data_IF_185655385360
#
_entry.id   IF_185655385360
#
_cell.length_a   1.000
_cell.length_b   1.000
_cell.length_c   1.000
_cell.angle_alpha   90.00
_cell.angle_beta   90.00
_cell.angle_gamma   90.00
#
_symmetry.space_group_name_H-M   'P 1'
#
loop_
_entity.id
_entity.type
_entity.pdbx_description
1 polymer ?
#
# COMPACT_ATOMS: atom_id res chain seq x y z
N UNK A 1 1.25 8.20 1.60
CA UNK A 1 1.42 7.04 0.47
C UNK A 1 0.49 6.13 1.45
N UNK A 2 -0.69 5.10 0.98
CA UNK A 2 -0.84 3.90 1.74
C UNK A 2 0.32 2.95 1.29
N UNK A 3 0.70 2.21 1.77
CA UNK A 3 1.45 1.28 2.10
C UNK A 3 0.57 -0.18 2.29
N UNK A 4 1.69 -0.96 2.35
CA UNK A 4 1.15 -2.68 2.65
C UNK A 4 0.05 -2.79 3.95
N UNK A 5 0.62 -2.80 5.39
CA UNK A 5 -0.13 -2.39 6.05
C UNK A 5 -1.27 -1.46 6.04
N UNK A 6 -1.77 -0.23 5.60
CA UNK A 6 -3.08 0.59 5.32
C UNK A 6 -3.59 -0.30 4.56
N UNK A 7 -3.03 -0.70 3.23
CA UNK A 7 -4.10 -1.58 2.16
C UNK A 7 -4.59 -3.02 2.66
N UNK A 8 -3.54 -3.65 3.45
CA UNK A 8 -4.45 -4.78 3.93
C UNK A 8 -5.23 -4.90 4.74
N UNK A 9 -5.57 -3.56 5.80
CA UNK A 9 -6.65 -3.42 6.47
C UNK A 9 -7.80 -2.56 5.49
N UNK A 10 -7.01 -2.15 4.61
CA UNK A 10 -8.54 -1.27 3.84
C UNK A 10 -8.94 -2.56 2.80
N UNK A 11 -8.45 -3.54 2.47
CA UNK A 11 -8.75 -4.72 1.56
C UNK A 11 -9.71 -5.72 2.82
N UNK A 12 -9.25 -6.02 3.87
CA UNK A 12 -10.12 -7.13 4.75
C UNK A 12 -11.41 -6.10 5.18
N UNK A 13 -11.52 -4.85 4.92
CA UNK A 13 -13.07 -3.94 5.34
C UNK A 13 -13.88 -4.39 4.13
N UNK A 14 -12.80 -3.80 3.06
CA UNK A 14 -13.80 -4.44 1.96
C UNK A 14 -14.44 -5.78 1.39
N UNK A 15 -13.69 -6.09 1.85
CA UNK A 15 -14.24 -8.04 1.70
C UNK A 15 -15.34 -8.17 3.15
N UNK A 16 -15.39 -7.58 4.02
CA UNK A 16 -15.98 -7.86 4.84
C UNK A 16 -17.70 -6.71 5.14
N UNK A 17 -17.52 -5.64 4.29
CA UNK A 17 -18.79 -4.58 3.56
C UNK A 17 -18.99 -4.51 2.40
N UNK A 18 -18.32 -5.06 1.00
CA UNK A 18 -18.95 -5.04 0.05
C UNK A 18 -18.33 -6.32 -1.28
N UNK A 19 -18.06 -7.39 -0.41
CA UNK A 19 -18.13 -8.56 -1.30
C UNK A 19 -19.56 -9.23 -1.22
N UNK A 20 -19.81 -9.52 -2.47
CA UNK A 20 -21.39 -9.72 -3.06
C UNK A 20 -22.27 -8.94 -3.43
N UNK A 21 -22.04 -7.93 -3.14
CA UNK A 21 -22.99 -6.38 -3.43
C UNK A 21 -22.64 -5.83 -4.66
N UNK A 22 -23.99 -5.70 -5.44
CA UNK A 22 -24.11 -5.35 -6.38
C UNK A 22 -24.09 -3.78 -6.97
N UNK A 23 -23.69 -3.58 -8.10
CA UNK A 23 -22.97 -2.25 -8.54
C UNK A 23 -23.99 -1.55 -9.17
N UNK A 24 -25.01 -0.92 -8.78
CA UNK A 24 -26.32 -0.38 -9.21
C UNK A 24 -26.04 0.23 -10.26
N UNK A 25 -24.80 1.02 -9.94
CA UNK A 25 -24.20 2.42 -11.41
C UNK A 25 -22.52 2.46 -11.00
N UNK A 26 -22.24 2.53 -11.97
CA UNK A 26 -20.37 2.88 -11.93
C UNK A 26 -20.44 3.84 -12.92
N UNK A 27 -19.48 4.69 -12.29
CA UNK A 27 -19.49 6.31 -12.83
C UNK A 27 -18.01 6.45 -12.72
N UNK A 28 -17.24 7.28 -13.83
CA UNK A 28 -15.92 8.23 -13.50
C UNK A 28 -15.79 9.42 -13.65
N UNK A 29 -16.37 9.95 -12.48
CA UNK A 29 -16.15 11.70 -11.88
C UNK A 29 -14.95 12.35 -12.77
N UNK A 30 -14.06 11.78 -12.73
CA UNK A 30 -12.71 12.24 -13.15
C UNK A 30 -11.62 11.10 -14.06
N UNK A 31 -11.67 11.08 -15.18
CA UNK A 31 -11.03 10.24 -15.99
C UNK A 31 -10.03 10.06 -16.24
N UNK A 32 -9.03 11.11 -15.58
CA UNK A 32 -7.67 11.03 -15.58
C UNK A 32 -6.84 10.45 -15.02
N UNK A 33 -7.88 9.92 -13.74
CA UNK A 33 -7.01 8.88 -13.05
C UNK A 33 -7.33 7.22 -13.48
N UNK A 34 -8.03 6.74 -14.52
CA UNK A 34 -8.31 5.97 -14.89
C UNK A 34 -7.44 5.34 -16.15
N UNK A 35 -6.87 4.54 -16.45
CA UNK A 35 -6.53 3.33 -17.64
C UNK A 35 -7.16 2.68 -18.16
N UNK A 36 -8.33 3.24 -18.01
CA UNK A 36 -9.21 2.52 -18.93
C UNK A 36 -10.51 4.09 -19.55
N UNK A 37 -11.40 3.73 -20.38
CA UNK A 37 -12.66 4.43 -20.82
C UNK A 37 -13.35 4.46 -19.83
N UNK A 38 -13.86 5.66 -19.67
CA UNK A 38 -15.54 6.04 -19.02
C UNK A 38 -16.69 4.86 -18.97
N UNK A 39 -16.63 4.80 -20.84
CA UNK A 39 -17.50 3.48 -20.89
C UNK A 39 -17.09 2.21 -20.33
N UNK A 40 -16.42 1.75 -20.25
CA UNK A 40 -15.43 0.60 -19.71
C UNK A 40 -16.18 0.47 -18.60
N UNK A 41 -15.58 1.58 -17.51
CA UNK A 41 -16.38 1.43 -16.04
C UNK A 41 -17.74 1.76 -16.08
N UNK A 42 -18.47 2.14 -16.81
CA UNK A 42 -20.06 2.24 -17.25
C UNK A 42 -20.29 0.91 -17.20
N UNK A 43 -19.77 0.03 -18.21
CA UNK A 43 -19.92 -1.14 -18.09
C UNK A 43 -20.13 -2.03 -17.17
N UNK A 44 -19.57 -2.19 -15.82
CA UNK A 44 -19.79 -2.99 -14.41
C UNK A 44 -20.85 -2.67 -13.78
N UNK A 45 -22.05 -1.78 -14.55
CA UNK A 45 -23.08 -1.39 -14.00
C UNK A 45 -23.84 -2.70 -14.23
N UNK A 46 -24.13 -3.59 -12.84
CA UNK A 46 -24.94 -4.76 -12.77
C UNK A 46 -24.18 -6.19 -11.82
N UNK A 47 -22.80 -5.74 -12.21
CA UNK A 47 -21.46 -6.31 -11.68
C UNK A 47 -21.46 -6.99 -10.18
N UNK A 48 -20.98 -8.01 -9.95
CA UNK A 48 -20.92 -8.27 -8.43
C UNK A 48 -19.53 -8.02 -7.87
N UNK A 49 -19.49 -7.63 -6.23
CA UNK A 49 -18.20 -7.16 -5.96
C UNK A 49 -17.57 -8.73 -5.57
N UNK A 50 -16.40 -8.51 -6.15
CA UNK A 50 -16.26 -10.32 -5.12
C UNK A 50 -14.66 -9.98 -4.26
N UNK A 51 -14.03 -10.99 -3.65
CA UNK A 51 -13.39 -10.42 -2.56
C UNK A 51 -11.58 -10.10 -3.19
N UNK A 52 -12.00 -8.64 -2.12
CA UNK A 52 -10.71 -7.68 -2.66
C UNK A 52 -9.58 -8.06 -2.04
N UNK A 53 -8.60 -7.81 -2.43
CA UNK A 53 -6.82 -8.54 -2.47
C UNK A 53 -6.07 -7.22 -2.12
N UNK A 54 -4.90 -6.84 -1.77
CA UNK A 54 -3.89 -6.20 -1.53
C UNK A 54 -2.34 -7.58 -2.81
N UNK A 55 -1.78 -6.49 -3.82
CA UNK A 55 -0.80 -7.09 -3.88
C UNK A 55 0.25 -5.70 -4.53
N UNK A 56 1.55 -5.74 -3.12
CA UNK A 56 2.35 -4.87 -3.30
C UNK A 56 1.31 -3.55 -2.81
N UNK A 57 1.43 -2.10 -3.63
CA UNK A 57 0.71 -1.16 -3.06
C UNK A 57 -0.57 -0.77 -4.14
N UNK A 58 -1.20 -1.96 -4.69
CA UNK A 58 -1.95 -2.37 -4.98
C UNK A 58 -3.46 -3.13 -4.69
N UNK A 59 -4.25 -2.21 -4.59
CA UNK A 59 -5.60 -2.73 -4.01
C UNK A 59 -6.42 -3.79 -5.72
N UNK A 60 -6.81 -4.68 -5.47
CA UNK A 60 -7.47 -5.47 -6.33
C UNK A 60 -8.73 -5.40 -6.19
N UNK A 61 -9.82 -5.13 -6.66
CA UNK A 61 -11.29 -5.43 -6.67
C UNK A 61 -11.98 -5.85 -7.64
N UNK A 62 -11.85 -7.49 -7.49
CA UNK A 62 -12.51 -8.42 -8.43
C UNK A 62 -14.30 -7.67 -8.78
N UNK A 63 -14.85 -7.66 -10.37
CA UNK A 63 -15.73 -7.54 -10.27
C UNK A 63 -16.60 -8.97 -11.36
N UNK A 64 -17.20 -9.45 -11.22
CA UNK A 64 -18.13 -10.29 -11.75
C UNK A 64 -19.14 -9.57 -12.34
N UNK A 65 -19.06 -9.71 -13.84
CA UNK A 65 -20.04 -9.21 -14.74
C UNK A 65 -21.27 -10.18 -15.15
N UNK A 66 -22.38 -9.79 -15.13
CA UNK A 66 -23.25 -10.37 -15.31
C UNK A 66 -23.91 -11.59 -16.71
N UNK A 67 -23.37 -10.95 -17.36
CA UNK A 67 -22.75 -11.92 -18.35
C UNK A 67 -21.63 -13.27 -18.20
N UNK A 68 -21.52 -13.55 -17.01
CA UNK A 68 -20.21 -14.11 -16.52
C UNK A 68 -18.72 -13.85 -16.85
N UNK A 69 -19.14 -12.37 -17.69
CA UNK A 69 -17.06 -11.61 -17.48
C UNK A 69 -16.71 -11.80 -16.20
N UNK A 70 -15.30 -11.14 -16.05
CA UNK A 70 -14.79 -10.83 -14.45
C UNK A 70 -13.49 -10.25 -15.31
N UNK A 71 -13.75 -8.75 -14.24
CA UNK A 71 -12.90 -7.69 -14.53
C UNK A 71 -12.17 -7.58 -12.85
N UNK A 72 -11.02 -6.41 -13.22
CA UNK A 72 -10.54 -6.96 -11.65
C UNK A 72 -10.17 -5.01 -11.57
N UNK A 73 -10.48 -4.19 -10.69
CA UNK A 73 -10.49 -2.36 -10.85
C UNK A 73 -9.23 -2.65 -9.93
N UNK A 74 -8.10 -2.58 -10.44
CA UNK A 74 -6.70 -2.13 -9.72
C UNK A 74 -6.59 -1.28 -9.61
N UNK A 75 -6.46 -0.58 -8.41
CA UNK A 75 -5.70 0.72 -7.73
C UNK A 75 -4.57 0.82 -7.30
N UNK A 76 -3.84 1.89 -7.44
CA UNK A 76 -2.81 2.07 -7.25
C UNK A 76 -3.08 3.71 -6.47
N UNK A 77 -2.91 3.41 -5.22
CA UNK A 77 -3.41 4.71 -4.42
C UNK A 77 -2.04 6.04 -4.53
N UNK A 78 -0.90 5.74 -5.08
CA UNK A 78 0.13 6.51 -5.02
C UNK A 78 -0.20 7.76 -3.63
N UNK A 79 -0.01 8.47 -3.60
CA UNK A 79 0.63 9.91 -2.86
C UNK A 79 -0.88 10.04 -1.50
N UNK A 80 -2.12 10.19 -2.41
CA UNK A 80 -3.11 11.33 -1.77
C UNK A 80 -4.50 10.08 -2.16
N UNK A 81 -4.67 8.97 -2.78
CA UNK A 81 -5.50 8.52 -3.50
C UNK A 81 -6.55 7.35 -2.23
N UNK A 82 -7.56 7.31 -2.16
CA UNK A 82 -8.10 6.52 -0.92
C UNK A 82 -9.32 5.97 -1.39
N UNK A 83 -9.68 5.02 -1.00
CA UNK A 83 -11.10 4.20 -0.98
C UNK A 83 -11.89 4.84 0.08
N UNK A 84 -13.26 5.22 -0.01
CA UNK A 84 -14.21 5.82 0.52
C UNK A 84 -15.26 4.58 0.12
N UNK A 85 -16.08 3.95 1.52
CA UNK A 85 -17.33 3.75 1.46
C UNK A 85 -18.25 4.46 2.32
N UNK A 86 -19.46 5.18 1.23
CA UNK A 86 -19.84 6.51 2.02
C UNK A 86 -21.37 5.99 1.71
N UNK A 87 -22.78 6.15 2.46
CA UNK A 87 -24.03 6.23 2.21
C UNK A 87 -23.83 7.08 0.66
N UNK A 88 -24.31 6.75 -0.27
CA UNK A 88 -24.99 6.71 -1.95
C UNK A 88 -25.75 8.47 -2.03
N UNK A 89 -25.98 8.81 -0.75
CA UNK A 89 -26.75 10.26 -0.53
C UNK A 89 -25.77 11.44 -0.35
N UNK A 90 -24.40 11.25 0.06
CA UNK A 90 -23.16 11.50 0.18
C UNK A 90 -22.88 12.47 -0.89
N UNK A 91 -22.72 14.01 -1.38
CA UNK A 91 -22.04 14.69 -1.93
C UNK A 91 -20.89 13.71 -2.73
N UNK A 92 -20.85 13.60 -3.77
CA UNK A 92 -19.84 13.12 -4.83
C UNK A 92 -18.31 14.08 -4.95
N UNK A 93 -17.42 13.84 -3.88
CA UNK A 93 -16.60 15.06 -3.74
C UNK A 93 -15.83 15.09 -5.30
N UNK A 94 -15.21 16.34 -5.14
CA UNK A 94 -13.99 16.54 -6.35
C UNK A 94 -13.26 15.69 -6.72
N UNK A 95 -12.94 15.40 -7.82
CA UNK A 95 -11.71 14.07 -7.80
C UNK A 95 -11.59 12.66 -7.79
N UNK A 96 -13.15 12.16 -7.58
CA UNK A 96 -13.23 11.50 -7.69
C UNK A 96 -13.18 10.11 -8.75
N UNK A 97 -12.35 9.40 -8.89
CA UNK A 97 -12.01 8.93 -10.02
C UNK A 97 -12.73 7.87 -10.76
N UNK A 98 -13.57 7.00 -9.37
CA UNK A 98 -14.24 6.21 -9.72
C UNK A 98 -15.83 6.42 -8.70
N UNK A 99 -16.52 5.89 -9.00
CA UNK A 99 -17.65 5.78 -8.11
C UNK A 99 -18.35 4.37 -8.58
N UNK A 100 -19.03 3.38 -7.53
CA UNK A 100 -19.11 2.42 -7.52
C UNK A 100 -20.72 2.65 -6.52
N UNK A 101 -22.00 2.84 -6.96
CA UNK A 101 -23.20 2.53 -6.20
C UNK A 101 -23.59 1.49 -5.96
N UNK A 102 -23.61 0.94 -4.57
CA UNK A 102 -23.74 -0.53 -4.61
C UNK A 102 -25.20 -0.59 -4.08
N UNK A 103 -25.59 -1.72 -3.63
CA UNK A 103 -27.76 -1.95 -3.27
C UNK A 103 -27.66 -2.40 -2.17
N UNK A 104 -26.63 -1.83 -1.08
CA UNK A 104 -26.61 -1.82 -0.06
C UNK A 104 -27.15 -0.21 0.64
N UNK A 105 -27.05 0.60 -0.40
CA UNK A 105 -27.46 1.97 -0.36
C UNK A 105 -26.11 3.20 -0.16
N UNK A 106 -25.03 2.47 -0.33
CA UNK A 106 -23.71 2.62 0.05
C UNK A 106 -23.18 3.06 -1.52
N UNK A 107 -21.55 4.34 -1.39
CA UNK A 107 -21.12 4.04 -2.66
C UNK A 107 -19.57 3.75 -2.00
N UNK A 108 -19.12 3.06 -3.31
CA UNK A 108 -17.27 2.78 -2.90
C UNK A 108 -16.73 3.64 -3.94
N UNK A 109 -16.15 4.61 -3.64
CA UNK A 109 -15.27 5.61 -4.29
C UNK A 109 -14.09 5.98 -4.31
N UNK A 110 -13.59 6.00 -5.19
CA UNK A 110 -11.58 6.57 -5.40
C UNK A 110 -11.68 7.73 -5.03
N UNK A 111 -11.22 8.96 -4.25
CA UNK A 111 -10.98 10.11 -4.73
C UNK A 111 -9.30 10.12 -4.20
N UNK A 112 -8.82 11.15 -5.26
CA UNK A 112 -7.32 11.09 -5.17
C UNK A 112 -6.85 12.99 -5.23
N UNK A 113 -6.94 13.61 -4.32
CA UNK A 113 -6.32 15.00 -3.81
C UNK A 113 -5.25 15.16 -4.68
N UNK A 114 -4.75 14.68 -5.02
CA UNK A 114 -3.19 14.87 -5.94
C UNK A 114 -3.20 14.51 -7.04
N UNK A 115 -4.86 13.56 -7.46
CA UNK A 115 -5.18 13.47 -9.17
C UNK A 115 -3.15 12.31 -9.43
N UNK A 116 -2.70 12.01 -8.82
CA UNK A 116 -1.43 10.83 -9.01
C UNK A 116 -1.72 9.12 -9.64
N UNK A 117 -3.05 9.14 -8.43
CA UNK A 117 -3.59 7.25 -8.49
C UNK A 117 -3.65 6.87 -9.88
N UNK A 118 -3.62 6.02 -9.96
CA UNK A 118 -4.04 4.69 -11.27
C UNK A 118 -4.95 4.35 -11.00
N UNK A 119 -6.12 3.95 -11.84
CA UNK A 119 -7.07 2.97 -11.76
C UNK A 119 -7.00 2.16 -13.13
N UNK A 120 -6.52 0.84 -13.15
CA UNK A 120 -6.53 0.12 -14.48
C UNK A 120 -7.62 -0.83 -14.23
N UNK A 121 -8.56 -0.81 -15.11
CA UNK A 121 -9.56 -1.94 -15.43
C UNK A 121 -9.47 -3.34 -16.57
N UNK A 122 -9.26 -4.60 -15.86
CA UNK A 122 -7.94 -5.65 -16.45
C UNK A 122 -8.94 -6.32 -16.56
N UNK A 123 -9.04 -7.70 -17.39
CA UNK A 123 -9.42 -9.01 -17.74
C UNK A 123 -8.73 -9.74 -16.35
N UNK A 124 -8.69 -10.73 -15.06
CA UNK A 124 -7.85 -11.25 -15.04
C UNK A 124 -6.82 -12.00 -14.89
N UNK A 125 -6.13 -12.14 -15.82
CA UNK A 125 -5.36 -13.04 -16.70
C UNK A 125 -4.31 -11.71 -17.73
N UNK A 126 -5.29 -10.57 -17.71
CA UNK A 126 -4.35 -9.28 -18.02
C UNK A 126 -3.94 -8.31 -17.24
N UNK A 127 -3.00 -8.86 -15.77
CA UNK A 127 -2.77 -7.98 -14.79
C UNK A 127 -1.10 -8.20 -15.31
N UNK A 128 -0.61 -8.75 -15.60
CA UNK A 128 1.22 -8.24 -16.15
C UNK A 128 0.83 -7.09 -17.33
N UNK A 129 -0.31 -6.30 -18.15
CA UNK A 129 -0.50 -5.61 -18.90
C UNK A 129 0.13 -3.95 -17.40
N UNK A 130 -0.47 -4.46 -16.67
CA UNK A 130 -0.30 -3.19 -15.70
C UNK A 130 1.04 -2.39 -15.41
N UNK A 131 1.70 -1.73 -15.85
CA UNK A 131 3.54 -0.82 -15.86
C UNK A 131 3.73 -1.39 -14.22
N UNK A 132 4.93 -2.49 -14.30
CA UNK A 132 5.89 -2.91 -13.31
C UNK A 132 5.06 -4.01 -12.34
N UNK A 133 3.79 -4.32 -12.56
CA UNK A 133 3.27 -5.65 -12.16
C UNK A 133 4.21 -6.84 -12.28
N UNK A 134 4.56 -7.35 -13.62
CA UNK A 134 5.30 -8.70 -14.08
C UNK A 134 6.74 -8.66 -13.29
N UNK A 135 7.31 -7.24 -12.49
CA UNK A 135 8.74 -7.31 -12.40
C UNK A 135 8.26 -7.17 -10.73
N UNK A 136 7.42 -6.91 -10.33
CA UNK A 136 7.18 -7.27 -8.70
C UNK A 136 7.96 -8.57 -8.29
N UNK A 137 8.96 -7.88 -7.10
CA UNK A 137 8.94 -9.44 -6.00
C UNK A 137 7.95 -9.74 -5.47
N UNK A 138 7.83 -10.68 -4.52
CA UNK A 138 7.05 -11.10 -3.14
C UNK A 138 6.75 -10.07 -2.65
N UNK A 139 5.66 -10.25 -2.07
CA UNK A 139 4.60 -9.12 -0.86
C UNK A 139 6.06 -9.25 0.63
N UNK A 140 6.44 -8.10 0.59
CA UNK A 140 6.42 -8.18 2.35
C UNK A 140 6.50 -8.78 3.38
N UNK A 141 5.39 -8.87 3.41
CA UNK A 141 4.47 -10.70 4.01
C UNK A 141 4.09 -11.68 3.50
N UNK A 142 4.69 -11.62 2.46
CA UNK A 142 4.52 -13.10 1.79
C UNK A 142 4.84 -14.24 3.18
N UNK A 143 4.36 -14.97 3.26
CA UNK A 143 4.48 -16.36 4.39
C UNK A 143 5.68 -17.32 3.22
N UNK A 144 5.60 -17.08 2.00
CA UNK A 144 6.47 -17.83 1.24
C UNK A 144 7.36 -16.71 0.95
N UNK A 145 8.07 -15.79 1.85
CA UNK A 145 9.02 -15.13 1.54
C UNK A 145 10.27 -15.82 3.21
N UNK A 146 10.71 -16.63 2.71
CA UNK A 146 11.71 -17.16 4.10
C UNK A 146 12.71 -16.53 4.53
N UNK A 147 13.51 -16.21 5.33
CA UNK A 147 14.57 -15.83 5.60
C UNK A 147 15.77 -16.57 4.42
N UNK A 148 15.86 -17.40 4.25
CA UNK A 148 16.52 -18.21 3.35
C UNK A 148 16.53 -17.45 1.53
N UNK A 149 14.90 -17.04 1.39
CA UNK A 149 14.78 -16.54 0.17
C UNK A 149 14.91 -14.93 0.16
N UNK A 150 14.85 -14.69 1.60
CA UNK A 150 15.65 -13.26 1.49
C UNK A 150 16.62 -12.79 1.44
N UNK A 151 17.15 -14.04 2.02
CA UNK A 151 19.20 -13.58 1.47
C UNK A 151 19.35 -13.79 0.21
N UNK A 152 18.51 -14.50 -0.33
CA UNK A 152 18.97 -14.81 -1.91
C UNK A 152 18.51 -13.92 -2.93
N UNK A 153 17.51 -13.20 -2.32
CA UNK A 153 17.26 -12.04 -2.96
C UNK A 153 17.91 -10.93 -2.71
N UNK A 154 17.91 -10.23 -1.45
CA UNK A 154 18.95 -9.14 -1.02
C UNK A 154 20.37 -9.34 -1.84
N UNK A 155 21.42 -10.18 -2.06
CA UNK A 155 22.22 -10.48 -2.68
C UNK A 155 22.44 -9.89 -4.28
N UNK A 156 20.86 -10.01 -5.02
CA UNK A 156 21.08 -9.51 -6.36
C UNK A 156 20.99 -7.97 -6.60
N UNK A 157 20.14 -7.62 -5.59
CA UNK A 157 19.74 -6.10 -5.77
C UNK A 157 20.81 -5.40 -5.03
N UNK A 158 21.86 -4.51 -5.24
CA UNK A 158 22.57 -3.87 -4.79
C UNK A 158 22.08 -2.37 -4.19
N UNK A 159 22.96 -1.14 -3.64
CA UNK A 159 22.34 -0.24 -3.28
C UNK A 159 22.37 0.27 -1.81
N UNK A 160 21.88 1.24 -1.57
CA UNK A 160 21.58 1.54 0.02
C UNK A 160 20.44 0.97 0.41
N UNK A 161 20.14 0.48 1.89
CA UNK A 161 19.14 -0.16 2.31
C UNK A 161 18.02 0.47 2.34
N UNK A 162 17.63 2.24 2.06
CA UNK A 162 16.25 2.44 2.29
C UNK A 162 15.59 2.14 0.99
N UNK A 163 16.22 2.99 -0.34
CA UNK A 163 15.86 2.79 -1.60
C UNK A 163 16.13 1.24 -1.75
N UNK A 164 16.50 0.44 -1.47
CA UNK A 164 16.31 -1.68 -1.88
C UNK A 164 14.93 -1.67 -1.09
N UNK A 165 15.11 -1.30 0.37
CA UNK A 165 13.27 -1.81 0.60
C UNK A 165 12.30 -1.34 0.14
N UNK A 166 12.11 0.17 -0.93
CA UNK A 166 11.46 0.47 -1.49
C UNK A 166 11.32 -0.04 -2.36
N UNK A 167 12.47 -0.52 -3.06
CA UNK A 167 12.21 -1.33 -4.39
C UNK A 167 10.96 -2.34 -4.64
N UNK A 168 10.26 -2.28 -5.86
CA UNK A 168 9.34 -3.47 -5.42
C UNK A 168 9.87 -4.21 -6.28
N UNK A 169 10.98 -4.08 -6.90
CA UNK A 169 11.16 -5.54 -7.45
C UNK A 169 12.20 -6.33 -6.46
N UNK A 170 12.42 -5.93 -5.58
CA UNK A 170 12.66 -6.29 -4.46
C UNK A 170 11.91 -7.17 -3.41
N UNK A 171 11.49 -6.36 -2.95
CA UNK A 171 10.12 -6.90 -2.15
C UNK A 171 9.13 -5.47 -2.35
N UNK A 172 8.07 -6.32 -1.99
CA UNK A 172 6.84 -5.46 -2.58
C UNK A 172 5.89 -5.01 -1.85
N UNK A 173 5.46 -3.56 -1.54
CA UNK A 173 3.95 -3.09 -0.50
C UNK A 173 5.07 -1.79 0.73
N UNK A 174 6.30 -2.16 0.46
CA UNK A 174 7.24 -1.27 1.66
C UNK A 174 6.99 0.47 0.78
N UNK A 175 7.06 1.18 1.65
CA UNK A 175 7.07 2.44 1.13
C UNK A 175 8.32 3.68 1.88
N UNK A 176 7.90 4.95 2.08
CA UNK A 176 8.85 5.77 2.79
C UNK A 176 8.78 5.63 4.04
N UNK A 177 7.16 5.49 4.70
CA UNK A 177 7.27 5.21 5.69
C UNK A 177 7.66 4.26 6.78
N UNK A 178 7.04 2.74 6.09
CA UNK A 178 7.47 1.75 6.91
C UNK A 178 8.98 1.53 6.13
N UNK A 179 9.91 2.07 5.63
CA UNK A 179 11.27 1.67 5.47
C UNK A 179 11.83 2.22 6.68
N UNK A 180 11.54 3.55 7.10
CA UNK A 180 12.26 4.27 8.30
C UNK A 180 12.19 3.49 9.26
N UNK A 181 11.14 2.97 9.49
CA UNK A 181 10.05 2.16 10.92
C UNK A 181 11.28 0.48 11.12
N UNK A 182 11.25 0.05 9.33
CA UNK A 182 12.15 -0.98 9.35
C UNK A 182 13.69 -1.25 9.82
N UNK A 183 13.73 -0.29 9.62
CA UNK A 183 15.53 0.29 9.55
C UNK A 183 15.63 0.56 11.23
N UNK A 184 15.02 1.15 11.74
CA UNK A 184 14.73 1.63 13.18
C UNK A 184 15.14 0.74 14.04
N UNK A 185 13.61 -0.35 13.64
CA UNK A 185 13.83 -0.98 14.51
C UNK A 185 15.18 -2.42 14.46
N UNK A 186 15.75 -2.62 13.32
CA UNK A 186 17.15 -3.19 12.76
C UNK A 186 18.02 -2.67 13.44
N UNK A 187 17.99 -1.51 13.66
CA UNK A 187 19.38 -0.61 13.71
C UNK A 187 20.12 -0.48 12.98
N UNK A 188 19.87 -0.54 11.51
CA UNK A 188 20.40 -0.64 10.35
C UNK A 188 20.48 1.11 10.19
N UNK A 189 21.20 1.69 9.64
CA UNK A 189 21.53 3.07 9.34
C UNK A 189 20.89 2.70 7.58
N UNK A 190 19.99 3.93 7.22
CA UNK A 190 19.45 3.99 5.77
C UNK A 190 19.68 4.07 4.66
N UNK A 191 21.12 4.60 5.16
CA UNK A 191 22.31 4.88 3.78
C UNK A 191 23.40 3.63 3.95
N UNK A 192 22.59 3.22 4.84
CA UNK A 192 24.51 1.93 4.79
C UNK A 192 23.89 1.28 3.50
N UNK A 193 25.07 0.81 2.70
CA UNK A 193 25.46 -0.27 1.44
C UNK A 193 24.80 -1.59 1.42
N UNK A 194 24.03 -2.15 0.97
CA UNK A 194 23.81 -3.77 1.56
C UNK A 194 25.29 -4.81 0.96
N UNK A 195 26.17 -4.23 0.72
CA UNK A 195 27.51 -5.02 0.61
C UNK A 195 28.02 -5.03 2.00
N UNK A 196 27.71 -3.72 2.90
CA UNK A 196 28.49 -3.89 4.01
C UNK A 196 27.58 -4.80 5.28
N UNK A 197 26.47 -5.57 5.11
CA UNK A 197 25.60 -6.22 5.81
C UNK A 197 26.49 -7.46 5.58
N UNK A 198 26.49 -7.99 7.15
CA UNK A 198 26.84 -9.58 7.56
C UNK A 198 25.72 -10.50 7.23
N UNK A 199 25.53 -11.55 7.77
CA UNK A 199 24.29 -12.76 8.09
C UNK A 199 22.94 -12.24 9.17
N UNK A 200 24.33 -11.91 10.21
CA UNK A 200 23.05 -11.10 11.35
C UNK A 200 22.47 -10.02 10.79
N UNK A 201 22.92 -8.89 10.39
CA UNK A 201 22.19 -7.97 9.70
C UNK A 201 21.22 -8.03 9.03
N UNK A 202 21.46 -9.16 7.87
CA UNK A 202 20.38 -9.46 6.91
C UNK A 202 19.18 -10.15 8.00
N UNK A 203 19.77 -11.27 8.93
CA UNK A 203 18.66 -11.73 9.75
C UNK A 203 17.76 -10.36 10.90
N UNK A 204 18.46 -9.67 10.93
CA UNK A 204 17.32 -8.31 11.81
C UNK A 204 17.26 -8.21 10.97
N UNK A 205 17.11 -7.39 9.41
CA UNK A 205 16.62 -6.27 8.48
C UNK A 205 15.26 -7.23 8.49
N UNK A 206 15.41 -8.38 7.69
CA UNK A 206 14.15 -9.69 7.94
C UNK A 206 13.33 -9.86 9.11
N UNK A 207 13.83 -10.14 10.15
CA UNK A 207 12.66 -10.18 10.91
C UNK A 207 12.08 -8.92 11.28
N UNK A 208 12.90 -7.19 11.30
CA UNK A 208 12.26 -6.40 11.69
C UNK A 208 11.34 -5.45 10.64
N UNK A 209 11.59 -6.37 9.36
CA UNK A 209 10.28 -6.19 8.22
C UNK A 209 9.24 -6.61 8.90
N UNK A 210 9.17 -8.65 9.18
CA UNK A 210 8.18 -9.23 9.44
C UNK A 210 7.38 -8.43 10.80
N UNK A 211 8.25 -8.05 11.72
CA UNK A 211 7.85 -7.59 13.07
C UNK A 211 6.79 -5.84 13.34
N UNK A 212 7.12 -5.07 12.37
CA UNK A 212 6.64 -3.65 12.04
C UNK A 212 5.74 -3.73 11.37
N UNK A 213 5.26 -4.59 9.89
CA UNK A 213 4.85 -4.55 8.94
C UNK A 213 3.50 -5.27 9.69
N UNK A 214 3.50 -6.65 10.51
CA UNK A 214 2.95 -6.95 10.87
C UNK A 214 2.43 -6.38 12.63
N UNK A 215 2.91 -6.06 12.91
CA UNK A 215 2.64 -4.99 14.15
C UNK A 215 1.13 -3.80 13.72
N UNK A 216 1.61 -2.71 12.47
CA UNK A 216 1.05 -2.08 11.98
C UNK A 216 -0.33 -2.30 11.75
N UNK A 217 0.16 -4.08 10.92
CA UNK A 217 -1.65 -3.96 10.61
C UNK A 217 -2.54 -4.46 11.93
N UNK A 218 -1.98 -5.31 12.52
CA UNK A 218 -2.85 -4.97 14.06
C UNK A 218 -2.96 -3.67 14.90
N UNK A 219 -2.56 -3.01 14.53
CA UNK A 219 -2.81 -1.55 15.16
C UNK A 219 -4.24 -1.24 14.53
N UNK A 220 -3.43 -1.00 12.83
CA UNK A 220 -4.86 -0.36 11.96
C UNK A 220 -5.64 -1.07 11.50
N UNK A 221 -5.91 -2.35 11.45
CA UNK A 221 -7.29 -2.96 12.41
C UNK A 221 -8.04 -2.68 13.46
N UNK A 222 -7.14 -2.03 14.61
CA UNK A 222 -8.29 -1.69 15.36
C UNK A 222 -8.42 0.26 15.25
N UNK A 223 -7.46 0.75 14.53
CA UNK A 223 -7.70 2.15 13.94
C UNK A 223 -8.65 2.46 12.74
N UNK A 224 -8.23 1.54 11.65
CA UNK A 224 -9.60 1.69 10.76
C UNK A 224 -10.71 1.98 10.27
N UNK A 225 -11.37 0.81 10.77
CA UNK A 225 -12.89 0.74 10.61
C UNK A 225 -13.57 1.75 11.68
N UNK A 226 -14.67 2.33 11.27
CA UNK A 226 -14.95 2.36 9.44
C UNK A 226 -14.54 3.24 8.66
N UNK A 227 -13.70 4.60 9.00
CA UNK A 227 -13.27 4.79 8.27
C UNK A 227 -11.91 4.87 7.25
N UNK A 228 -12.48 3.83 5.74
CA UNK A 228 -11.28 2.96 5.32
C UNK A 228 -10.31 4.23 4.73
N UNK A 229 -10.88 5.27 4.56
CA UNK A 229 -10.15 6.68 4.22
C UNK A 229 -9.46 7.26 5.05
N UNK A 230 -9.50 7.13 5.99
CA UNK A 230 -8.07 7.32 7.27
C UNK A 230 -6.77 7.11 6.98
N UNK A 231 -5.78 7.90 6.96
CA UNK A 231 -4.41 7.14 7.11
C UNK A 231 -3.92 7.46 8.67
N UNK A 232 -3.78 6.26 9.41
CA UNK A 232 -2.76 6.78 10.47
C UNK A 232 -1.11 6.70 10.59
N UNK A 233 -1.31 7.82 10.92
CA UNK A 233 0.38 8.11 11.05
C UNK A 233 0.83 8.19 12.28
N UNK A 234 0.14 8.09 13.37
CA UNK A 234 0.54 7.96 14.86
C UNK A 234 0.95 7.04 15.18
N UNK A 235 0.96 6.17 14.67
CA UNK A 235 1.26 4.67 14.76
C UNK A 235 3.13 4.93 14.97
N UNK A 236 3.37 5.10 14.26
CA UNK A 236 4.94 5.36 13.55
C UNK A 236 5.49 6.01 14.44
N UNK A 237 6.31 5.43 15.06
CA UNK A 237 7.73 5.36 15.91
C UNK A 237 8.52 7.01 16.03
N UNK A 238 9.33 6.73 14.30
CA UNK A 238 10.33 7.90 13.65
C UNK A 238 9.90 8.28 12.66
N UNK A 239 8.93 7.88 11.56
CA UNK A 239 8.65 8.14 10.56
C UNK A 239 7.67 10.13 10.72
N UNK A 240 8.92 11.13 9.75
CA UNK A 240 8.37 12.49 9.75
C UNK A 240 8.60 12.79 11.48
N UNK A 241 9.15 12.39 12.36
CA UNK A 241 9.54 13.09 13.64
C UNK A 241 11.04 13.46 13.66
N UNK A 242 11.38 13.95 12.32
CA UNK A 242 12.62 14.96 12.94
C UNK A 242 12.83 15.87 13.86
N UNK A 243 13.54 15.85 14.92
CA UNK A 243 13.54 16.87 16.10
C UNK A 243 13.02 16.90 17.01
N UNK A 244 12.34 15.34 17.01
CA UNK A 244 11.77 14.39 18.32
C UNK A 244 12.92 13.39 18.92
N UNK A 245 12.45 13.36 20.32
CA UNK A 245 13.20 12.20 20.87
C UNK A 245 13.26 10.76 20.38
N UNK A 246 13.96 10.50 20.28
CA UNK A 246 14.22 9.01 19.88
C UNK A 246 13.09 8.34 20.87
N UNK A 247 12.42 7.19 20.31
CA UNK A 247 11.81 6.71 21.37
C UNK A 247 12.45 5.01 22.21
N UNK A 248 13.80 5.06 21.52
CA UNK A 248 14.53 3.81 22.29
C UNK A 248 15.02 4.95 22.98
N UNK A 249 16.35 5.63 22.64
CA UNK A 249 17.47 6.11 23.37
C UNK A 249 17.46 7.59 24.10
N UNK A 250 16.27 8.48 23.35
CA UNK A 250 15.90 9.82 23.93
C UNK A 250 16.96 10.57 23.25
N UNK A 251 18.01 10.65 22.35
CA UNK A 251 18.59 11.43 21.30
C UNK A 251 17.64 11.66 20.11
N UNK A 252 18.27 12.97 19.64
CA UNK A 252 17.09 13.73 18.58
C UNK A 252 17.13 12.78 17.46
N UNK A 253 15.97 12.45 16.83
CA UNK A 253 15.77 11.89 15.63
C UNK A 253 16.52 13.19 14.77
N UNK A 254 17.06 12.56 13.22
CA UNK A 254 17.73 13.30 12.09
C UNK A 254 16.74 13.02 10.79
N UNK A 255 16.51 14.21 10.23
CA UNK A 255 15.24 13.88 8.99
C UNK A 255 16.15 14.70 7.95
N UNK A 256 16.54 14.02 6.38
CA UNK A 256 17.08 14.25 5.49
C UNK A 256 16.44 14.08 4.56
N UNK A 257 16.18 15.73 3.37
CA UNK A 257 15.31 15.48 2.09
C UNK A 257 13.89 16.01 2.92
N UNK A 258 13.40 16.16 1.75
CA UNK A 258 11.88 17.54 2.08
C UNK A 258 10.68 16.30 2.15
N UNK A 259 9.99 16.55 0.63
CA UNK A 259 8.81 15.52 0.67
C UNK A 259 8.99 14.27 0.74
N UNK A 260 9.85 13.29 0.61
CA UNK A 260 10.30 11.71 0.32
C UNK A 260 11.55 11.84 1.89
N UNK A 261 11.48 12.31 2.75
CA UNK A 261 12.14 12.71 3.56
C UNK A 261 12.51 11.25 4.43
N UNK A 262 14.12 11.11 5.00
CA UNK A 262 14.54 10.02 5.63
C UNK A 262 14.47 10.50 6.93
N UNK A 263 14.26 9.52 8.12
CA UNK A 263 14.15 9.67 9.58
C UNK A 263 14.79 8.83 10.02
N UNK A 264 16.22 8.67 11.27
CA UNK A 264 16.60 7.81 11.66
C UNK A 264 17.03 8.56 12.40
N UNK A 265 17.59 7.95 13.55
CA UNK A 265 18.07 8.01 14.65
C UNK A 265 19.90 7.38 14.91
N UNK A 266 20.64 8.84 14.82
CA UNK A 266 22.40 8.08 14.66
C UNK A 266 23.08 7.34 15.96
N UNK A 267 22.75 7.60 17.02
CA UNK A 267 22.56 6.44 18.24
C UNK A 267 22.27 4.89 18.04
N UNK A 268 20.83 4.68 17.26
CA UNK A 268 20.07 3.43 17.20
C UNK A 268 20.78 2.60 16.02
N UNK A 269 21.07 3.98 14.93
CA UNK A 269 21.24 3.21 13.25
C UNK A 269 22.70 3.90 13.65
N UNK A 270 23.96 3.82 13.67
CA UNK A 270 25.01 4.00 13.45
C UNK A 270 25.60 3.77 12.03
N UNK A 271 26.38 4.61 11.69
CA UNK A 271 26.83 4.69 10.30
C UNK A 271 28.24 3.40 10.66
N UNK A 272 28.44 2.47 9.45
CA UNK A 272 29.63 1.92 9.66
C UNK A 272 30.73 2.94 10.11
#
# INVERSE_FOLDING_TARGET
MPELPDLTVVAEELVRRATGLTVLEATAPTPILLRATPAEVSALTGSTIGNTRRRGKFLLIPLEEADGGRRILAANAMLAGRFWLVPSKERVRARTGVRLRLDDGQDLRYVDREMLGKLYLVAPDRLDDIPGWAEMGPDADDPELTLDRFRERIRRHPGELKPLLRNPRFVAGIGNAYSDEILWDARLAPFRRRSGLNQDDIGRLYHSMQSVLSEAVKQLRELVPPDIQTQHREILNIHLRGGEPCPRCGRELRQIGGREATTFCRTCQPPL
#
